data_IF_451043279328
#
_entry.id   IF_451043279328
#
_cell.length_a   1.000
_cell.length_b   1.000
_cell.length_c   1.000
_cell.angle_alpha   90.00
_cell.angle_beta   90.00
_cell.angle_gamma   90.00
#
_symmetry.space_group_name_H-M   'P 1'
#
loop_
_entity.id
_entity.type
_entity.pdbx_description
1 polymer ?
#
# COMPACT_ATOMS: atom_id res chain seq x y z
N UNK A 1 -2.32 -12.40 11.31
CA UNK A 1 -1.86 -11.60 10.16
C UNK A 1 -2.52 -10.50 9.90
N UNK A 2 -1.63 -9.51 9.96
CA UNK A 2 -2.15 -8.00 9.89
C UNK A 2 -2.40 -7.57 8.31
N UNK A 3 -3.30 -7.52 7.96
CA UNK A 3 -3.49 -6.40 6.80
C UNK A 3 -3.38 -5.00 6.40
N UNK A 4 -2.85 -4.15 5.93
CA UNK A 4 -2.33 -2.83 6.54
C UNK A 4 -3.00 -2.57 5.12
N UNK A 5 -4.34 -1.20 4.84
CA UNK A 5 -4.62 -1.04 3.52
C UNK A 5 -4.64 0.42 3.78
N UNK A 6 -4.19 1.06 2.48
CA UNK A 6 -3.99 2.52 2.66
C UNK A 6 -4.65 2.80 1.34
N UNK A 7 -5.86 4.10 1.17
CA UNK A 7 -6.59 4.30 -0.09
C UNK A 7 -5.85 6.03 -0.02
N UNK A 8 -5.64 6.19 -1.50
CA UNK A 8 -4.91 7.59 -1.67
C UNK A 8 -5.61 8.32 -2.40
N UNK A 9 -5.80 9.74 -2.73
CA UNK A 9 -6.64 10.51 -3.82
C UNK A 9 -5.10 11.10 -4.06
N UNK A 10 -5.11 11.12 -5.41
CA UNK A 10 -3.64 12.04 -6.24
C UNK A 10 -3.74 13.23 -6.51
N UNK A 11 -2.66 13.93 -6.04
CA UNK A 11 -2.61 15.48 -6.41
C UNK A 11 -2.93 15.80 -8.14
N UNK A 12 -3.44 17.04 -8.49
CA UNK A 12 -3.87 17.14 -9.81
C UNK A 12 -2.61 16.56 -10.98
N UNK A 13 -1.33 17.27 -10.61
CA UNK A 13 -0.42 16.64 -11.11
C UNK A 13 0.05 15.28 -11.51
N UNK A 14 -0.56 14.22 -11.03
CA UNK A 14 0.23 13.41 -11.21
C UNK A 14 -0.48 12.54 -12.45
N UNK A 15 -0.06 12.17 -13.26
CA UNK A 15 -0.39 11.31 -14.51
C UNK A 15 -0.13 9.76 -14.72
N UNK A 16 -1.39 9.04 -15.35
CA UNK A 16 -1.29 8.08 -15.51
C UNK A 16 0.18 7.18 -15.44
N UNK A 17 0.71 7.64 -16.01
CA UNK A 17 2.58 7.20 -16.39
C UNK A 17 2.90 7.27 -14.87
N UNK A 18 3.03 8.29 -14.29
CA UNK A 18 3.87 8.63 -13.45
C UNK A 18 2.79 7.54 -11.74
N UNK A 19 1.77 7.19 -11.97
CA UNK A 19 1.06 6.24 -10.95
C UNK A 19 1.40 4.93 -11.32
N UNK A 20 1.69 4.16 -12.74
CA UNK A 20 2.37 3.17 -12.83
C UNK A 20 3.42 3.19 -12.69
N UNK A 21 4.58 4.06 -12.55
CA UNK A 21 5.74 4.26 -11.81
C UNK A 21 5.56 4.43 -10.34
N UNK A 22 4.91 5.19 -9.80
CA UNK A 22 4.65 4.97 -8.34
C UNK A 22 4.42 3.65 -7.66
N UNK A 23 3.33 2.83 -8.60
CA UNK A 23 3.15 1.43 -8.29
C UNK A 23 4.30 0.55 -8.38
N UNK A 24 4.93 0.95 -8.97
CA UNK A 24 6.63 -0.01 -9.37
C UNK A 24 7.36 0.26 -8.53
N UNK A 25 7.44 1.43 -8.06
CA UNK A 25 8.54 2.03 -6.98
C UNK A 25 8.23 1.08 -5.64
N UNK A 26 6.54 1.38 -5.27
CA UNK A 26 6.00 0.64 -4.10
C UNK A 26 6.48 -0.31 -4.18
N UNK A 27 6.26 -1.57 -4.62
CA UNK A 27 6.33 -2.54 -4.80
C UNK A 27 7.87 -3.47 -4.70
N UNK A 28 8.55 -2.41 -5.34
CA UNK A 28 10.10 -2.87 -5.11
C UNK A 28 10.62 -2.13 -3.80
N UNK A 29 10.12 -1.19 -3.18
CA UNK A 29 10.83 -0.49 -2.00
C UNK A 29 9.79 -1.29 -0.71
N UNK A 30 8.95 -1.56 -1.10
CA UNK A 30 8.37 -2.30 0.32
C UNK A 30 8.89 -3.51 0.63
N UNK A 31 8.82 -4.51 -0.92
CA UNK A 31 9.44 -5.79 -0.41
C UNK A 31 10.99 -5.84 0.05
N UNK A 32 11.37 -4.65 0.03
CA UNK A 32 13.18 -5.03 1.08
C UNK A 32 12.90 -4.68 2.33
N UNK A 33 11.64 -4.10 3.30
CA UNK A 33 11.07 -4.14 4.36
C UNK A 33 11.43 -5.71 4.73
N UNK A 34 12.17 -6.52 6.01
CA UNK A 34 11.91 -7.61 5.88
C UNK A 34 10.82 -7.96 6.63
N UNK A 35 10.17 -7.24 7.36
CA UNK A 35 8.39 -7.68 7.77
C UNK A 35 7.67 -7.72 7.19
N UNK A 36 7.64 -7.25 5.94
CA UNK A 36 6.15 -7.39 4.73
C UNK A 36 6.35 -8.83 4.23
N UNK A 37 5.14 -9.39 4.03
CA UNK A 37 4.90 -10.79 3.54
C UNK A 37 4.64 -10.69 2.11
N UNK A 38 3.88 -9.70 2.37
CA UNK A 38 3.29 -9.28 0.91
C UNK A 38 2.91 -7.82 0.94
N UNK A 39 3.03 -7.48 -0.77
CA UNK A 39 2.63 -6.09 -1.02
C UNK A 39 1.57 -6.73 -2.48
N UNK A 40 0.23 -5.40 -2.32
CA UNK A 40 -0.32 -5.33 -3.41
C UNK A 40 -0.72 -3.74 -3.70
N UNK A 41 -0.56 -3.34 -5.07
CA UNK A 41 -0.91 -2.19 -5.14
C UNK A 41 -2.12 -2.03 -6.96
N UNK A 42 -3.12 -1.02 -6.57
CA UNK A 42 -3.57 -1.05 -7.92
C UNK A 42 -4.22 0.62 -8.43
N UNK A 43 -4.66 0.48 -8.73
CA UNK A 43 -5.38 1.88 -9.28
C UNK A 43 -6.82 1.64 -9.23
N UNK A 44 -8.00 3.11 -9.37
CA UNK A 44 -9.42 2.28 -9.68
C UNK A 44 -9.66 2.31 -11.25
N UNK A 45 -10.92 1.50 -11.16
CA UNK A 45 -11.60 1.48 -12.68
C UNK A 45 -12.84 2.07 -12.39
N UNK A 46 -13.46 2.52 -11.22
CA UNK A 46 -14.63 3.31 -11.17
C UNK A 46 -14.05 4.80 -10.81
N UNK A 47 -14.57 6.01 -11.89
CA UNK A 47 -13.99 7.31 -12.15
C UNK A 47 -14.76 7.55 -10.80
N UNK A 48 -15.96 7.43 -10.18
CA UNK A 48 -16.96 7.87 -9.18
C UNK A 48 -16.20 7.71 -7.94
N UNK A 49 -15.30 6.67 -7.64
CA UNK A 49 -14.79 6.48 -6.36
C UNK A 49 -13.39 7.72 -6.28
N UNK A 50 -13.40 8.40 -5.16
CA UNK A 50 -12.66 9.85 -4.79
C UNK A 50 -10.86 9.01 -4.84
N UNK A 51 -10.73 8.06 -4.10
CA UNK A 51 -9.63 7.29 -3.97
C UNK A 51 -9.07 6.30 -4.75
N UNK A 52 -7.80 7.02 -6.10
CA UNK A 52 -7.58 6.71 -7.32
C UNK A 52 -6.43 5.32 -7.72
N UNK A 53 -5.73 4.81 -6.08
CA UNK A 53 -4.33 4.16 -5.64
C UNK A 53 -4.58 3.63 -4.33
N UNK A 54 -4.25 2.08 -4.05
CA UNK A 54 -3.94 1.72 -3.05
C UNK A 54 -2.74 0.87 -2.69
N UNK A 55 -2.66 0.99 -1.61
CA UNK A 55 -1.46 0.20 -0.99
C UNK A 55 -1.43 -0.93 0.04
N UNK A 56 -1.27 -2.26 -0.17
CA UNK A 56 -1.84 -3.39 0.85
C UNK A 56 -0.62 -4.03 0.84
N UNK A 57 -0.32 -3.99 2.40
CA UNK A 57 0.44 -4.76 2.80
C UNK A 57 0.01 -6.26 4.02
N UNK A 58 0.81 -6.85 3.77
CA UNK A 58 0.54 -8.22 5.18
C UNK A 58 1.76 -8.19 6.10
N UNK A 59 1.56 -8.01 7.15
CA UNK A 59 2.75 -8.30 8.18
C UNK A 59 2.32 -9.41 9.13
N UNK A 60 3.22 -9.88 9.76
CA UNK A 60 2.76 -11.19 11.27
C UNK A 60 1.53 -10.51 12.03
N UNK A 61 1.77 -9.12 12.38
CA UNK A 61 1.38 -9.18 13.73
C UNK A 61 1.47 -6.79 13.58
N UNK A 62 0.98 -6.39 14.87
CA UNK A 62 0.63 -5.15 15.22
C UNK A 62 2.08 -4.67 15.41
N UNK A 63 3.08 -5.21 16.02
CA UNK A 63 4.38 -4.70 16.51
C UNK A 63 5.71 -5.48 14.94
N UNK A 64 5.05 -6.11 14.21
CA UNK A 64 6.09 -6.28 12.73
C UNK A 64 5.63 -5.09 12.31
N UNK A 65 3.82 -4.61 12.08
CA UNK A 65 3.67 -3.70 11.11
C UNK A 65 4.69 -2.07 11.98
N UNK A 66 4.52 -1.79 13.11
CA UNK A 66 5.89 -1.06 13.69
C UNK A 66 6.59 -0.94 13.49
N UNK A 67 7.30 -2.23 13.40
CA UNK A 67 8.75 -2.09 12.94
C UNK A 67 9.21 -1.76 11.57
N UNK A 68 7.42 -2.57 10.56
CA UNK A 68 8.03 -1.94 9.35
C UNK A 68 7.76 -0.34 9.16
N UNK A 69 7.11 0.38 9.66
CA UNK A 69 6.86 1.40 9.61
C UNK A 69 7.99 2.63 9.85
N UNK A 70 8.85 1.92 11.07
CA UNK A 70 10.17 2.06 11.17
C UNK A 70 11.57 1.99 9.98
N UNK A 71 11.37 1.54 9.52
CA UNK A 71 12.09 0.57 8.24
C UNK A 71 12.67 2.03 6.98
N UNK A 72 13.92 1.97 7.32
CA UNK A 72 14.26 3.41 6.12
C UNK A 72 13.62 2.62 4.65
N UNK A 73 13.57 1.77 4.33
CA UNK A 73 12.78 1.41 3.54
C UNK A 73 11.15 1.78 2.91
N UNK A 74 10.55 1.66 4.17
CA UNK A 74 9.32 2.29 4.48
C UNK A 74 9.45 4.07 4.26
N UNK A 75 10.18 4.27 5.19
CA UNK A 75 10.39 5.61 5.06
C UNK A 75 10.62 6.42 3.95
N UNK A 76 11.73 5.96 3.40
CA UNK A 76 11.76 6.55 1.87
C UNK A 76 10.65 6.21 0.78
N UNK A 77 9.80 4.90 0.82
CA UNK A 77 8.65 5.05 0.05
C UNK A 77 7.38 6.14 0.65
N UNK A 78 6.93 6.42 1.66
CA UNK A 78 6.66 7.60 2.21
C UNK A 78 7.00 8.48 1.55
N UNK A 79 8.53 9.27 2.39
CA UNK A 79 8.59 10.18 1.76
C UNK A 79 8.78 10.41 0.42
N UNK A 80 9.10 9.91 -0.67
CA UNK A 80 9.57 9.65 -2.32
C UNK A 80 8.10 9.56 -2.96
N UNK A 81 6.91 8.49 -2.57
CA UNK A 81 6.40 8.16 -3.52
C UNK A 81 5.37 8.51 -3.44
N UNK A 82 4.48 8.89 -1.63
CA UNK A 82 3.17 9.10 -1.45
C UNK A 82 3.68 10.82 -1.37
N UNK A 83 4.31 11.27 -0.11
CA UNK A 83 4.51 12.55 -0.21
C UNK A 83 4.22 13.73 -1.13
N UNK A 84 5.06 13.40 -1.92
CA UNK A 84 4.83 14.41 -3.45
C UNK A 84 4.11 13.88 -4.17
N UNK A 85 2.85 13.15 -4.35
CA UNK A 85 1.83 12.91 -5.16
C UNK A 85 0.75 12.37 -4.85
N UNK A 86 0.79 12.67 -3.02
CA UNK A 86 -0.71 11.95 -2.86
C UNK A 86 -1.03 13.32 -1.99
N UNK A 87 -2.78 13.53 -1.44
CA UNK A 87 -3.59 14.94 -1.26
C UNK A 87 -3.59 14.35 0.24
N UNK A 88 -4.53 13.65 0.15
CA UNK A 88 -5.48 12.51 1.17
C UNK A 88 -4.85 11.33 1.50
N UNK A 89 -5.24 10.88 2.20
CA UNK A 89 -4.89 9.40 2.38
C UNK A 89 -5.45 8.89 3.48
N UNK A 90 -6.25 7.87 3.46
CA UNK A 90 -6.70 7.01 4.65
C UNK A 90 -6.72 5.07 4.60
N UNK A 91 -6.35 5.36 5.93
CA UNK A 91 -4.94 3.57 6.17
C UNK A 91 -5.76 2.70 7.39
N UNK A 92 -5.73 1.66 7.23
CA UNK A 92 -6.45 1.01 8.39
C UNK A 92 -5.51 -0.62 8.65
N UNK A 93 -5.70 -0.98 10.19
CA UNK A 93 -5.20 -2.38 9.81
C UNK A 93 -6.06 -3.33 9.63
N UNK A 94 -6.42 -4.80 9.42
CA UNK A 94 -7.48 -5.48 9.53
C UNK A 94 -6.50 -6.50 10.14
N UNK A 95 -7.14 -7.32 11.23
CA UNK A 95 -6.61 -8.20 11.44
C UNK A 95 -7.19 -9.95 10.65
N UNK A 96 -6.84 -10.59 9.55
CA UNK A 96 -7.42 -11.39 8.51
C UNK A 96 -7.58 -12.59 9.36
N UNK A 97 -8.80 -13.19 8.60
CA UNK A 97 -9.04 -14.27 9.38
C UNK A 97 -8.70 -15.21 8.93
N UNK A 98 -8.28 -16.44 9.97
CA UNK A 98 -6.88 -17.63 9.87
C UNK A 98 -7.27 -18.50 8.50
N UNK A 99 -8.30 -18.67 8.16
CA UNK A 99 -8.87 -19.26 7.48
C UNK A 99 -8.58 -19.55 5.85
N UNK A 100 -8.25 -20.33 5.18
CA UNK A 100 -7.91 -20.56 3.93
C UNK A 100 -9.25 -20.81 3.14
N UNK A 101 -10.21 -19.92 2.36
CA UNK A 101 -11.01 -19.69 1.62
C UNK A 101 -10.84 -19.73 0.06
N UNK A 102 -10.57 -21.32 -0.31
CA UNK A 102 -10.64 -21.14 -1.78
C UNK A 102 -11.04 -21.93 -2.02
N UNK A 103 -12.15 -21.50 -3.12
CA UNK A 103 -13.09 -22.01 -3.83
C UNK A 103 -12.88 -22.96 -4.79
N UNK A 104 -12.56 -23.73 -5.39
CA UNK A 104 -12.67 -24.45 -7.31
C UNK A 104 -13.70 -24.66 -7.58
N UNK A 105 -13.43 -24.54 -8.71
CA UNK A 105 -14.95 -24.55 -9.67
C UNK A 105 -14.71 -25.73 -10.16
#
# INVERSE_FOLDING_TARGET
MIAYLSLFTLRPHVTAEQLEEMMARTRVQLLRVPEVLAVKTGKRVDPRHQYAWFVYLEVESMDKLAICQDDPHYIKFREEVVRPHVDIHDSTAFEMEPRKDVKYS
#
